data_IF_742901082162
#
_entry.id   IF_742901082162
#
_cell.length_a   1.000
_cell.length_b   1.000
_cell.length_c   1.000
_cell.angle_alpha   90.00
_cell.angle_beta   90.00
_cell.angle_gamma   90.00
#
_symmetry.space_group_name_H-M   'P 1'
#
loop_
_entity.id
_entity.type
_entity.pdbx_description
1 polymer ?
#
# COMPACT_ATOMS: atom_id res chain seq x y z
N UNK A 1 26.92 -5.49 29.69
CA UNK A 1 26.36 -5.18 28.13
C UNK A 1 25.94 -4.17 27.73
N UNK A 2 26.81 -3.29 27.15
CA UNK A 2 26.40 -1.66 26.91
C UNK A 2 25.02 -2.06 25.54
N UNK A 3 23.92 -1.87 25.51
CA UNK A 3 22.88 -1.81 24.37
C UNK A 3 23.99 -0.71 24.21
N UNK A 4 24.54 -0.72 22.47
CA UNK A 4 24.68 0.46 21.89
C UNK A 4 22.91 0.65 21.01
N UNK A 5 22.81 2.04 21.62
CA UNK A 5 21.74 2.60 20.84
C UNK A 5 22.47 3.14 19.41
N UNK A 6 21.69 2.34 18.52
CA UNK A 6 22.27 2.65 16.93
C UNK A 6 21.46 3.88 16.93
N UNK A 7 22.15 5.23 17.28
CA UNK A 7 21.35 6.10 17.29
C UNK A 7 20.63 6.08 15.72
N UNK A 8 19.11 5.91 15.57
CA UNK A 8 18.62 6.46 14.50
C UNK A 8 18.48 7.80 14.26
N UNK A 9 18.61 8.78 15.01
CA UNK A 9 18.29 10.32 14.70
C UNK A 9 19.38 10.89 13.86
N UNK A 10 18.67 11.26 12.70
CA UNK A 10 19.11 12.44 11.56
C UNK A 10 19.71 11.38 10.49
N UNK A 11 19.32 9.88 10.27
CA UNK A 11 19.64 8.70 9.46
C UNK A 11 19.20 9.33 7.88
N UNK A 12 20.12 9.63 7.21
CA UNK A 12 19.76 10.66 5.82
C UNK A 12 18.29 11.35 5.81
N UNK A 13 18.76 12.30 6.85
CA UNK A 13 17.89 13.21 6.84
C UNK A 13 17.70 14.38 5.68
N UNK A 14 18.47 14.79 4.81
CA UNK A 14 18.65 15.34 4.19
C UNK A 14 17.47 15.09 2.57
N UNK A 15 18.11 13.17 2.42
CA UNK A 15 17.66 12.27 1.35
C UNK A 15 15.86 12.19 1.57
N UNK A 16 15.17 12.12 3.31
CA UNK A 16 14.43 12.62 3.46
C UNK A 16 13.32 13.79 3.43
N UNK A 17 14.30 14.98 3.64
CA UNK A 17 13.58 16.19 2.96
C UNK A 17 13.58 16.50 1.40
N UNK A 18 14.39 15.77 0.75
CA UNK A 18 14.57 15.89 -0.92
C UNK A 18 13.27 15.05 -0.93
N UNK A 19 12.99 13.82 -0.37
CA UNK A 19 11.78 12.56 -1.14
C UNK A 19 10.61 13.57 -0.48
N UNK A 20 9.95 14.03 0.65
CA UNK A 20 9.28 14.76 0.61
C UNK A 20 8.73 15.89 0.34
N UNK A 21 9.97 16.49 -0.46
CA UNK A 21 9.85 17.80 -0.90
C UNK A 21 9.31 17.50 -2.74
N UNK A 22 9.82 16.53 -3.24
CA UNK A 22 9.49 15.74 -4.64
C UNK A 22 8.43 15.72 -4.95
N UNK A 23 7.73 17.06 -5.37
CA UNK A 23 6.73 16.57 -6.56
C UNK A 23 6.70 16.47 -8.05
N UNK A 24 7.97 16.42 -8.49
CA UNK A 24 8.16 15.86 -9.60
C UNK A 24 8.32 14.66 -10.23
N UNK A 25 8.62 13.77 -8.94
CA UNK A 25 8.71 12.21 -9.16
C UNK A 25 10.22 11.72 -9.69
N UNK A 26 11.46 12.27 -9.32
CA UNK A 26 12.81 11.89 -9.01
C UNK A 26 12.91 10.09 -8.60
N UNK A 27 14.11 9.78 -9.39
CA UNK A 27 14.28 8.78 -8.89
C UNK A 27 15.04 8.24 -7.37
N UNK A 28 14.53 7.12 -6.32
CA UNK A 28 15.19 7.18 -4.95
C UNK A 28 16.00 5.99 -4.96
N UNK A 29 17.54 6.15 -4.41
CA UNK A 29 18.43 5.21 -4.51
C UNK A 29 18.43 4.98 -3.45
N UNK A 30 18.50 3.89 -2.77
CA UNK A 30 19.17 3.62 -1.65
C UNK A 30 20.29 2.38 -2.43
N UNK A 31 21.81 2.80 -1.10
CA UNK A 31 22.64 2.56 -2.17
C UNK A 31 23.23 1.63 -1.18
N UNK A 32 23.71 0.48 -1.62
CA UNK A 32 25.21 -0.22 -0.55
C UNK A 32 24.60 -0.90 0.45
N UNK A 33 23.34 -1.49 0.26
CA UNK A 33 22.33 -2.58 1.15
C UNK A 33 22.83 -4.02 0.94
N UNK A 34 22.67 -4.38 2.03
CA UNK A 34 22.14 -6.16 2.07
C UNK A 34 20.52 -6.19 1.61
N UNK A 35 20.06 -6.84 0.19
CA UNK A 35 18.75 -6.43 -0.52
C UNK A 35 18.48 -7.66 -0.69
N UNK A 36 17.23 -8.70 0.33
CA UNK A 36 16.62 -9.80 0.16
C UNK A 36 15.04 -9.52 -0.62
N UNK A 37 15.86 -10.06 -2.21
CA UNK A 37 14.64 -9.90 -3.11
C UNK A 37 13.48 -10.47 -3.02
N UNK A 38 13.11 -11.99 -2.37
CA UNK A 38 12.45 -12.81 -2.56
C UNK A 38 12.25 -13.15 -3.66
N UNK A 39 12.32 -12.85 -4.56
CA UNK A 39 12.59 -12.92 -6.08
C UNK A 39 13.66 -14.56 -5.84
N UNK A 40 12.86 -15.50 -6.84
CA UNK A 40 14.40 -17.04 -7.14
C UNK A 40 14.72 -16.93 -7.82
N UNK A 41 15.16 -16.14 -8.78
CA UNK A 41 15.56 -15.73 -9.65
C UNK A 41 17.23 -15.11 -9.60
N UNK A 42 16.72 -14.25 -8.53
CA UNK A 42 17.83 -12.64 -8.55
C UNK A 42 17.98 -13.10 -6.70
N UNK A 43 17.59 -13.67 -6.28
CA UNK A 43 17.69 -13.74 -4.96
C UNK A 43 18.13 -12.65 -3.80
N UNK A 44 19.73 -13.18 -2.50
CA UNK A 44 20.07 -12.02 -1.97
C UNK A 44 21.62 -11.58 -2.45
N UNK A 45 21.28 -10.18 -2.55
CA UNK A 45 22.59 -9.23 -2.55
C UNK A 45 23.06 -8.63 -1.37
N UNK A 46 24.54 -8.67 -1.47
CA UNK A 46 25.07 -7.45 -0.46
C UNK A 46 25.72 -6.46 -0.92
N UNK A 47 26.09 -5.45 -0.60
CA UNK A 47 26.54 -4.57 -1.18
C UNK A 47 25.80 -3.64 -2.63
N UNK A 48 24.44 -3.95 -2.90
CA UNK A 48 23.93 -3.39 -3.98
C UNK A 48 22.60 -2.42 -3.46
N UNK A 49 22.46 -2.27 -4.66
CA UNK A 49 21.22 -0.81 -4.52
C UNK A 49 19.86 -1.16 -5.03
N UNK A 50 19.02 -0.35 -4.59
CA UNK A 50 17.70 -0.49 -5.12
C UNK A 50 16.94 0.83 -5.30
N UNK A 51 16.21 0.82 -6.72
CA UNK A 51 16.21 2.23 -7.52
C UNK A 51 14.84 2.22 -7.64
N UNK A 52 13.65 2.97 -7.37
CA UNK A 52 12.57 3.45 -7.88
C UNK A 52 12.31 4.37 -7.97
N UNK A 53 11.26 4.97 -9.01
CA UNK A 53 10.19 5.86 -9.02
C UNK A 53 8.90 5.95 -9.07
N UNK A 54 8.19 6.57 -8.01
CA UNK A 54 7.44 6.50 -7.29
C UNK A 54 7.24 5.51 -6.47
N UNK A 55 5.93 4.74 -7.21
CA UNK A 55 5.70 3.43 -6.28
C UNK A 55 6.16 2.38 -6.99
N UNK A 56 7.02 2.59 -8.11
CA UNK A 56 7.65 1.51 -8.99
C UNK A 56 8.87 0.93 -9.03
N UNK A 57 9.26 -0.17 -8.71
CA UNK A 57 11.06 -0.57 -8.73
C UNK A 57 11.38 -0.55 -9.94
N UNK A 58 12.36 0.17 -10.50
CA UNK A 58 13.06 0.13 -11.70
C UNK A 58 14.01 -0.27 -11.84
N UNK A 59 14.69 -0.84 -10.95
CA UNK A 59 16.30 -1.26 -11.05
C UNK A 59 16.33 -2.39 -9.74
N UNK A 60 17.68 -3.26 -9.47
CA UNK A 60 17.91 -3.82 -8.27
C UNK A 60 18.98 -4.52 -8.81
N UNK A 61 20.74 -4.03 -8.06
CA UNK A 61 21.65 -4.72 -8.47
C UNK A 61 22.93 -4.04 -7.84
N UNK A 62 23.95 -4.10 -8.10
CA UNK A 62 25.08 -3.63 -7.63
C UNK A 62 25.31 -2.30 -8.51
N UNK A 63 25.81 -1.11 -8.15
CA UNK A 63 26.80 -0.01 -9.05
C UNK A 63 25.85 0.71 -9.73
N UNK A 64 24.02 0.67 -9.56
CA UNK A 64 23.24 1.80 -9.77
C UNK A 64 22.94 3.52 -9.78
N UNK A 65 24.44 3.66 -8.86
CA UNK A 65 24.42 4.77 -8.54
C UNK A 65 24.79 5.63 -10.17
N UNK A 66 25.12 5.58 -11.07
CA UNK A 66 25.73 6.21 -12.37
C UNK A 66 24.67 5.87 -12.88
N UNK A 67 23.63 5.53 -12.87
CA UNK A 67 22.60 5.29 -13.77
C UNK A 67 21.32 6.51 -13.19
N UNK A 68 21.60 6.16 -11.98
CA UNK A 68 20.87 7.46 -10.90
C UNK A 68 21.19 8.82 -10.91
N UNK A 69 22.61 9.22 -11.28
CA UNK A 69 23.34 10.53 -11.26
C UNK A 69 22.92 11.08 -12.44
N UNK A 70 22.33 10.52 -13.48
CA UNK A 70 22.17 10.74 -14.81
C UNK A 70 21.10 11.26 -14.73
N UNK A 71 20.14 11.00 -13.98
CA UNK A 71 18.69 11.08 -13.52
C UNK A 71 18.37 12.06 -12.46
N UNK A 72 19.38 12.81 -12.29
CA UNK A 72 19.03 13.70 -10.49
C UNK A 72 18.50 12.57 -9.21
N UNK A 73 18.40 11.19 -9.37
CA UNK A 73 18.10 10.50 -7.86
C UNK A 73 18.69 11.54 -6.56
N UNK A 74 17.49 11.03 -6.22
CA UNK A 74 17.66 10.80 -4.34
C UNK A 74 18.56 10.04 -3.95
N UNK A 75 19.78 9.90 -2.99
CA UNK A 75 20.36 8.88 -2.75
C UNK A 75 20.49 9.12 -1.40
N UNK A 76 19.60 7.71 -0.88
CA UNK A 76 20.03 6.94 0.42
C UNK A 76 21.10 6.57 0.87
N UNK A 77 22.10 6.47 1.57
CA UNK A 77 23.17 5.80 2.08
C UNK A 77 22.59 4.37 3.18
N UNK A 78 22.17 3.46 2.31
CA UNK A 78 22.17 2.38 3.27
C UNK A 78 22.79 1.19 3.84
N UNK A 79 24.37 1.56 3.54
CA UNK A 79 25.44 0.87 3.95
C UNK A 79 25.15 0.83 5.62
N UNK A 80 25.46 -1.06 5.52
CA UNK A 80 25.38 -1.42 6.83
C UNK A 80 24.11 -1.78 7.49
N UNK A 81 22.83 -1.44 6.32
CA UNK A 81 21.66 -2.23 6.57
C UNK A 81 21.00 -2.85 5.73
N UNK A 82 20.06 -3.73 5.81
CA UNK A 82 19.24 -4.54 4.84
C UNK A 82 17.74 -4.10 4.87
N UNK A 83 17.72 -4.22 3.38
CA UNK A 83 16.64 -3.77 2.60
C UNK A 83 15.59 -5.28 2.15
N UNK A 84 14.65 -5.22 2.90
CA UNK A 84 13.28 -6.43 2.61
C UNK A 84 12.19 -5.76 1.81
N UNK A 85 11.21 -6.65 1.29
CA UNK A 85 9.68 -6.63 1.21
C UNK A 85 8.99 -6.10 2.64
N UNK A 86 8.23 -5.10 2.47
CA UNK A 86 7.84 -4.53 3.56
C UNK A 86 6.08 -5.94 3.43
N UNK A 87 6.04 -6.72 2.46
CA UNK A 87 4.69 -7.21 2.46
C UNK A 87 5.37 -8.65 1.77
N UNK A 88 5.32 -9.97 2.53
CA UNK A 88 5.03 -11.71 2.08
C UNK A 88 4.42 -12.09 1.42
N UNK A 89 4.67 -12.77 0.40
CA UNK A 89 4.06 -13.62 -0.96
C UNK A 89 4.04 -14.95 0.21
N UNK A 90 3.21 -15.06 1.31
CA UNK A 90 3.55 -16.47 1.75
C UNK A 90 3.16 -18.00 0.76
N UNK A 91 1.87 -17.32 -0.24
CA UNK A 91 1.45 -18.33 -1.08
C UNK A 91 2.28 -18.92 -2.08
N UNK A 92 3.34 -17.42 -2.52
CA UNK A 92 5.23 -18.21 -3.17
C UNK A 92 5.68 -19.52 -2.42
N UNK A 93 6.20 -18.79 -1.13
CA UNK A 93 6.96 -19.46 -0.12
C UNK A 93 6.13 -20.82 -0.22
N UNK A 94 5.09 -20.88 -0.23
CA UNK A 94 4.69 -22.13 0.03
C UNK A 94 4.25 -23.29 -0.85
N UNK A 95 4.98 -22.39 -2.47
CA UNK A 95 4.81 -23.35 -3.43
C UNK A 95 2.97 -22.74 -4.14
N UNK A 96 2.18 -22.70 -4.05
CA UNK A 96 1.27 -21.71 -4.36
C UNK A 96 1.20 -21.34 -5.43
N UNK A 97 2.37 -20.21 -6.00
CA UNK A 97 2.97 -20.25 -7.23
C UNK A 97 3.92 -20.81 -8.19
N UNK A 98 3.43 -21.27 -9.12
CA UNK A 98 4.26 -22.33 -10.38
C UNK A 98 5.03 -21.51 -10.57
N UNK A 99 4.74 -20.38 -11.34
CA UNK A 99 5.23 -19.03 -12.42
C UNK A 99 6.08 -18.22 -11.64
N UNK A 100 7.55 -17.53 -11.87
CA UNK A 100 7.52 -16.56 -10.98
C UNK A 100 7.39 -15.57 -11.36
N UNK A 101 6.45 -15.56 -12.84
CA UNK A 101 5.67 -13.91 -13.08
C UNK A 101 4.33 -13.67 -12.21
N UNK A 102 4.32 -14.33 -11.52
CA UNK A 102 2.69 -14.39 -10.36
C UNK A 102 2.94 -14.35 -9.01
N UNK A 103 4.52 -14.22 -8.38
CA UNK A 103 4.97 -13.74 -7.33
C UNK A 103 5.00 -11.82 -7.40
N UNK A 104 4.22 -11.99 -5.92
CA UNK A 104 3.91 -10.51 -5.89
C UNK A 104 4.96 -9.98 -4.63
N UNK A 105 4.86 -8.68 -4.43
CA UNK A 105 5.80 -8.01 -3.48
C UNK A 105 7.76 -8.29 -3.47
N UNK A 106 7.86 -9.02 -4.39
CA UNK A 106 9.39 -9.27 -4.54
C UNK A 106 10.02 -7.91 -4.72
N UNK A 107 11.36 -7.39 -4.64
CA UNK A 107 12.03 -6.19 -4.75
C UNK A 107 13.22 -6.56 -5.95
N UNK A 108 11.83 -6.29 -7.41
CA UNK A 108 12.31 -6.81 -8.44
C UNK A 108 11.40 -5.42 -9.38
N UNK A 109 12.43 -5.68 -10.87
CA UNK A 109 12.16 -4.40 -11.61
C UNK A 109 10.37 -4.44 -11.55
N UNK A 110 9.77 -3.80 -11.82
CA UNK A 110 8.27 -3.85 -11.85
C UNK A 110 7.15 -3.88 -11.02
N UNK A 111 8.03 -4.23 -9.42
CA UNK A 111 6.74 -4.32 -8.68
C UNK A 111 6.80 -2.70 -7.51
N UNK A 112 5.92 -3.20 -6.93
CA UNK A 112 5.88 -1.82 -5.97
C UNK A 112 6.84 -1.47 -5.09
N UNK A 113 7.44 -0.92 -5.05
CA UNK A 113 8.64 -0.07 -3.89
C UNK A 113 8.03 -0.06 -2.54
N UNK A 114 7.39 -0.98 -1.98
CA UNK A 114 7.30 -1.44 -0.74
C UNK A 114 8.44 -2.08 0.11
N UNK A 115 8.96 -1.05 0.74
CA UNK A 115 10.78 -2.09 1.38
C UNK A 115 10.45 -1.50 3.10
N UNK A 116 11.01 -2.34 3.33
CA UNK A 116 11.62 -2.26 4.94
C UNK A 116 13.21 -2.29 5.07
N UNK A 117 13.99 -1.01 5.86
CA UNK A 117 15.24 -0.71 5.78
C UNK A 117 15.15 -1.00 6.86
N UNK A 118 16.32 -1.35 7.72
CA UNK A 118 16.77 -2.10 8.71
C UNK A 118 17.78 -2.45 8.95
N UNK A 119 18.71 -2.34 9.80
CA UNK A 119 19.96 -2.66 10.38
C UNK A 119 20.28 -4.37 10.06
N UNK A 120 21.43 -4.49 9.43
CA UNK A 120 22.04 -6.01 9.31
C UNK A 120 21.93 -7.01 10.25
N UNK A 121 22.69 -6.51 11.31
CA UNK A 121 22.22 -7.68 12.54
C UNK A 121 20.49 -7.44 13.12
N UNK A 122 19.86 -6.93 12.55
CA UNK A 122 18.22 -7.54 13.18
C UNK A 122 17.47 -7.85 11.89
N UNK A 123 18.19 -8.34 10.69
CA UNK A 123 17.73 -8.57 9.49
C UNK A 123 17.81 -10.23 9.15
N UNK A 124 18.36 -11.13 9.51
CA UNK A 124 18.93 -12.24 9.55
C UNK A 124 17.79 -13.33 8.24
N UNK A 125 16.73 -12.54 8.27
CA UNK A 125 15.71 -12.72 6.90
C UNK A 125 14.59 -11.92 6.92
N UNK A 126 13.72 -12.57 6.36
CA UNK A 126 12.25 -11.44 5.81
C UNK A 126 11.77 -11.59 7.17
N UNK A 127 11.23 -12.78 7.58
CA UNK A 127 10.40 -12.75 8.64
C UNK A 127 10.96 -11.85 9.80
N UNK A 128 12.18 -11.82 10.21
CA UNK A 128 12.80 -11.03 11.68
C UNK A 128 12.61 -10.07 11.19
N UNK A 129 12.79 -9.21 9.73
CA UNK A 129 12.65 -8.04 9.40
C UNK A 129 11.36 -7.66 9.72
N UNK A 130 10.58 -7.75 9.89
CA UNK A 130 8.85 -7.57 9.70
C UNK A 130 8.16 -8.04 10.93
N UNK A 131 9.05 -8.71 11.95
CA UNK A 131 8.88 -8.60 13.32
C UNK A 131 9.66 -7.39 14.01
N UNK A 132 10.60 -6.87 13.56
CA UNK A 132 11.67 -5.96 13.94
C UNK A 132 10.25 -4.78 13.59
N UNK A 133 9.62 -4.41 12.68
CA UNK A 133 8.96 -3.63 12.52
C UNK A 133 8.01 -3.03 13.71
N UNK A 134 7.29 -4.45 13.94
CA UNK A 134 6.06 -4.42 14.75
C UNK A 134 6.17 -4.18 16.49
N UNK A 135 7.34 -5.04 16.69
CA UNK A 135 7.83 -5.30 18.37
C UNK A 135 8.75 -3.99 18.21
N UNK A 136 9.79 -3.49 17.53
CA UNK A 136 10.91 -2.27 17.93
C UNK A 136 10.56 -1.51 17.03
N UNK A 137 9.66 -0.43 16.75
CA UNK A 137 9.72 0.33 15.51
C UNK A 137 10.50 1.58 15.19
N UNK A 138 10.90 1.57 16.56
CA UNK A 138 12.27 2.76 16.52
C UNK A 138 13.58 2.07 16.31
N UNK A 139 14.31 0.62 16.32
CA UNK A 139 15.07 0.40 15.44
C UNK A 139 14.85 0.06 13.50
N UNK A 140 13.66 0.88 12.95
CA UNK A 140 13.55 0.40 11.73
C UNK A 140 14.16 2.09 11.16
N UNK A 141 14.81 1.65 10.18
CA UNK A 141 15.45 3.03 9.93
C UNK A 141 15.05 3.82 8.26
N UNK A 142 14.11 2.47 7.53
CA UNK A 142 12.81 3.32 6.86
C UNK A 142 11.98 2.69 6.72
N UNK A 143 10.74 3.16 6.51
CA UNK A 143 9.50 2.05 6.22
C UNK A 143 8.86 2.80 4.65
N UNK A 144 9.29 2.21 3.67
CA UNK A 144 8.49 3.21 2.35
C UNK A 144 7.37 2.03 1.92
N UNK A 145 5.85 2.81 1.41
CA UNK A 145 4.81 2.40 0.73
C UNK A 145 4.58 2.81 -0.13
N UNK A 146 4.72 2.49 -1.44
CA UNK A 146 4.26 2.65 -2.62
C UNK A 146 4.93 4.30 -2.93
N UNK A 147 7.22 3.97 -2.67
CA UNK A 147 7.54 5.31 -2.72
C UNK A 147 7.50 5.92 -1.99
N UNK A 148 6.56 6.23 -0.43
CA UNK A 148 6.66 7.10 0.12
C UNK A 148 6.94 6.89 1.28
N UNK A 149 7.65 7.80 1.88
CA UNK A 149 8.45 7.10 3.81
C UNK A 149 6.74 6.91 4.09
N UNK A 150 6.62 6.16 5.35
CA UNK A 150 5.60 6.03 6.36
C UNK A 150 6.36 5.98 7.74
N UNK A 151 7.60 5.75 7.80
CA UNK A 151 8.62 5.43 9.30
C UNK A 151 9.75 6.16 8.64
N UNK A 152 10.71 6.72 9.38
CA UNK A 152 12.05 6.98 9.19
C UNK A 152 12.86 7.31 10.39
N UNK A 153 13.77 6.52 10.39
CA UNK A 153 14.78 7.22 11.75
C UNK A 153 13.96 6.72 12.94
N UNK A 154 13.26 5.41 13.11
CA UNK A 154 12.56 5.06 14.23
C UNK A 154 11.05 5.96 13.95
N UNK A 155 10.76 7.39 13.95
CA UNK A 155 9.66 8.07 14.06
C UNK A 155 8.75 7.86 12.80
N UNK A 156 7.59 8.66 12.74
CA UNK A 156 6.32 8.87 11.88
C UNK A 156 6.97 9.53 11.27
N UNK A 157 7.32 9.63 9.34
CA UNK A 157 6.98 10.29 8.15
C UNK A 157 6.44 11.69 8.35
N UNK A 158 6.71 12.35 8.16
CA UNK A 158 6.30 13.76 8.08
C UNK A 158 4.75 13.72 7.09
N UNK A 159 3.82 14.16 7.26
CA UNK A 159 2.73 14.24 6.09
C UNK A 159 2.08 12.18 5.73
N UNK A 160 2.52 11.52 6.61
CA UNK A 160 1.85 10.26 6.38
C UNK A 160 0.91 9.85 6.91
N UNK A 161 -0.09 9.14 5.84
CA UNK A 161 -1.63 9.12 6.24
C UNK A 161 -1.45 8.21 7.63
N UNK A 162 -2.84 8.74 8.19
CA UNK A 162 -2.75 7.57 9.58
C UNK A 162 -3.63 6.62 9.22
N UNK A 163 -2.83 5.18 9.62
CA UNK A 163 -3.89 3.83 9.34
C UNK A 163 -5.45 4.27 9.67
N UNK A 164 -6.03 3.87 9.02
CA UNK A 164 -7.76 3.34 9.48
C UNK A 164 -7.54 2.46 10.84
N UNK A 165 -8.43 3.28 12.01
CA UNK A 165 -9.50 2.47 12.77
C UNK A 165 -9.87 1.70 12.38
N UNK A 166 -9.28 0.58 13.30
CA UNK A 166 -10.20 -1.01 13.49
C UNK A 166 -11.82 -1.06 13.67
N UNK A 167 -12.92 -1.40 13.24
CA UNK A 167 -14.26 -1.86 13.16
C UNK A 167 -14.83 -0.93 12.55
N UNK A 168 -16.31 -1.08 12.37
CA UNK A 168 -17.21 -0.15 11.34
C UNK A 168 -17.19 1.24 12.13
N UNK A 169 -17.02 2.22 11.00
CA UNK A 169 -17.12 3.45 11.42
C UNK A 169 -18.65 3.64 11.15
N UNK A 170 -19.19 5.28 12.00
CA UNK A 170 -19.88 5.31 11.89
C UNK A 170 -20.73 6.03 10.69
N UNK A 171 -22.20 5.99 10.48
CA UNK A 171 -22.49 6.57 9.10
C UNK A 171 -22.37 7.48 9.05
N UNK A 172 -21.48 8.27 7.81
CA UNK A 172 -21.21 9.45 7.30
C UNK A 172 -22.78 10.20 7.11
N UNK A 173 -22.63 11.56 7.41
CA UNK A 173 -23.56 12.36 6.57
C UNK A 173 -23.54 12.95 4.93
N UNK A 174 -24.10 12.72 4.38
CA UNK A 174 -23.94 12.16 2.82
C UNK A 174 -24.84 13.40 2.43
N UNK A 175 -25.33 14.31 3.26
CA UNK A 175 -26.24 15.06 2.29
C UNK A 175 -25.62 16.00 1.24
N UNK A 176 -26.39 16.01 0.26
CA UNK A 176 -25.39 16.82 -1.16
C UNK A 176 -24.77 16.23 -1.37
N UNK A 177 -24.43 15.06 -0.96
CA UNK A 177 -23.62 14.18 -1.76
C UNK A 177 -24.18 13.59 -3.45
N UNK A 178 -23.92 14.17 -4.17
CA UNK A 178 -24.41 13.45 -5.75
C UNK A 178 -24.49 12.17 -6.28
N UNK A 179 -24.01 11.42 -5.44
CA UNK A 179 -23.92 9.70 -5.18
C UNK A 179 -25.22 9.14 -4.81
N UNK A 180 -26.37 10.55 -3.37
CA UNK A 180 -27.70 9.63 -3.14
C UNK A 180 -28.29 9.80 -3.84
N UNK A 181 -29.33 8.59 -3.98
CA UNK A 181 -30.15 8.96 -4.80
C UNK A 181 -30.55 7.10 -5.04
N UNK A 182 -31.27 7.04 -6.13
CA UNK A 182 -31.80 5.55 -6.53
C UNK A 182 -30.71 5.24 -7.78
N UNK A 183 -30.22 4.24 -7.40
CA UNK A 183 -29.31 3.71 -8.58
C UNK A 183 -30.24 2.58 -9.19
N UNK A 184 -30.54 2.76 -10.42
CA UNK A 184 -30.89 1.81 -11.96
C UNK A 184 -30.13 0.87 -12.17
N UNK A 185 -30.07 -0.69 -12.18
CA UNK A 185 -29.16 -1.17 -13.48
C UNK A 185 -29.76 -1.31 -14.91
N UNK A 186 -28.86 -1.57 -16.05
CA UNK A 186 -29.08 -1.51 -16.95
C UNK A 186 -30.60 -2.29 -17.87
N UNK A 187 -30.84 -3.64 -17.00
CA UNK A 187 -31.84 -3.82 -17.38
C UNK A 187 -33.09 -3.75 -16.28
N UNK A 188 -33.31 -2.82 -15.94
CA UNK A 188 -34.17 -2.11 -15.05
C UNK A 188 -35.00 -2.97 -13.86
N UNK A 189 -34.03 -4.05 -13.82
CA UNK A 189 -34.01 -5.46 -12.77
C UNK A 189 -33.66 -4.99 -11.17
N UNK A 190 -32.80 -4.28 -10.86
CA UNK A 190 -32.17 -3.80 -10.01
C UNK A 190 -32.00 -2.38 -9.55
N UNK A 191 -33.09 -2.16 -8.25
CA UNK A 191 -32.65 -0.56 -8.18
C UNK A 191 -32.49 -0.56 -6.34
N UNK A 192 -31.14 0.47 -6.16
CA UNK A 192 -30.58 0.60 -4.79
C UNK A 192 -30.82 2.22 -4.77
N UNK A 193 -31.19 2.17 -4.00
CA UNK A 193 -31.47 3.82 -2.81
C UNK A 193 -30.57 3.81 -2.34
N UNK A 194 -29.93 4.76 -2.11
CA UNK A 194 -28.50 5.01 -1.40
C UNK A 194 -29.32 6.89 -0.50
N UNK A 195 -29.54 6.21 0.43
CA UNK A 195 -30.28 7.69 1.53
C UNK A 195 -29.06 8.41 1.88
N UNK A 196 -29.16 9.47 2.37
CA UNK A 196 -28.27 10.92 3.23
C UNK A 196 -28.07 10.34 4.10
N UNK A 197 -28.39 9.61 4.96
CA UNK A 197 -28.36 9.44 6.25
C UNK A 197 -27.38 8.08 6.31
N UNK A 198 -26.85 7.14 4.99
CA UNK A 198 -26.20 6.11 5.09
C UNK A 198 -26.33 4.77 4.96
N UNK A 199 -27.91 4.94 4.96
CA UNK A 199 -28.46 3.77 4.71
C UNK A 199 -29.00 3.22 3.06
N UNK A 200 -29.15 2.23 2.67
CA UNK A 200 -29.44 1.38 1.51
C UNK A 200 -30.60 0.72 1.49
N UNK A 201 -31.56 0.65 0.03
CA UNK A 201 -32.43 -0.31 0.16
C UNK A 201 -32.63 -0.77 -1.43
N UNK A 202 -32.19 -2.22 -1.06
CA UNK A 202 -32.35 -2.41 -3.12
C UNK A 202 -33.45 -3.40 -3.28
N UNK A 203 -34.26 -3.28 -4.22
CA UNK A 203 -35.14 -4.04 -5.12
C UNK A 203 -34.48 -4.77 -5.85
N UNK A 204 -35.01 -5.87 -6.42
CA UNK A 204 -34.63 -7.24 -7.23
C UNK A 204 -35.78 -7.57 -7.58
N UNK A 205 -36.12 -7.57 -8.79
CA UNK A 205 -36.96 -7.99 -9.85
C UNK A 205 -38.67 -7.98 -9.60
N UNK A 206 -38.65 -6.56 -8.82
CA UNK A 206 -39.94 -5.88 -8.03
C UNK A 206 -40.06 -6.86 -6.75
N UNK A 207 -39.00 -7.46 -6.05
CA UNK A 207 -39.05 -8.20 -4.55
C UNK A 207 -38.02 -6.55 -3.85
N UNK A 208 -39.39 -5.87 -3.22
CA UNK A 208 -38.72 -4.69 -2.49
C UNK A 208 -38.21 -5.23 -1.30
N UNK A 209 -37.36 -4.61 -0.62
CA UNK A 209 -36.29 -4.91 0.53
C UNK A 209 -35.57 -5.73 0.29
N UNK A 210 -34.96 -6.30 -0.86
CA UNK A 210 -34.17 -7.33 -1.20
C UNK A 210 -33.01 -7.45 -0.14
N UNK A 211 -32.34 -6.20 0.16
CA UNK A 211 -31.27 -5.98 1.07
C UNK A 211 -31.44 -4.97 1.11
N UNK A 212 -30.83 -4.73 2.70
CA UNK A 212 -30.74 -3.29 3.45
C UNK A 212 -29.84 -2.96 4.18
N UNK A 213 -29.37 -1.99 4.36
CA UNK A 213 -28.18 -1.97 5.22
C UNK A 213 -27.44 -0.75 5.31
N UNK A 214 -26.30 -0.39 5.71
CA UNK A 214 -25.54 0.80 5.53
C UNK A 214 -24.73 0.82 4.38
N UNK A 215 -23.96 1.99 4.30
CA UNK A 215 -23.17 1.76 2.81
C UNK A 215 -22.08 3.16 3.37
N UNK A 216 -20.76 3.52 3.32
CA UNK A 216 -19.90 4.09 3.24
C UNK A 216 -19.16 4.32 2.00
N UNK A 217 -18.97 5.63 1.34
CA UNK A 217 -18.26 5.99 0.05
C UNK A 217 -16.61 6.48 0.60
N UNK A 218 -15.87 6.37 -0.11
CA UNK A 218 -14.41 6.41 -0.03
C UNK A 218 -13.86 6.35 -1.28
N UNK A 219 -13.09 7.63 -1.69
CA UNK A 219 -13.14 7.83 -3.29
C UNK A 219 -14.06 7.44 -3.97
N UNK A 220 -13.58 6.81 -4.81
CA UNK A 220 -14.81 5.87 -5.65
C UNK A 220 -15.24 4.66 -5.67
N UNK A 221 -14.73 4.34 -4.24
CA UNK A 221 -15.27 2.81 -3.64
C UNK A 221 -16.40 3.17 -2.76
N UNK A 222 -17.57 2.27 -2.51
CA UNK A 222 -18.53 1.98 -1.78
C UNK A 222 -18.79 0.77 -1.18
N UNK A 223 -18.73 0.75 -0.07
CA UNK A 223 -19.18 -0.83 0.76
C UNK A 223 -20.36 -0.45 1.68
N UNK A 224 -21.07 -1.84 1.53
CA UNK A 224 -22.29 -2.15 2.15
C UNK A 224 -22.23 -3.31 3.32
N UNK A 225 -22.83 -2.99 4.43
CA UNK A 225 -22.94 -3.93 5.58
C UNK A 225 -24.38 -4.04 5.49
N UNK A 226 -25.27 -5.58 4.59
CA UNK A 226 -26.25 -5.37 4.96
C UNK A 226 -26.55 -5.80 6.00
N UNK A 227 -28.18 -5.71 6.79
CA UNK A 227 -28.69 -5.76 8.06
C UNK A 227 -28.19 -7.59 8.34
N UNK A 228 -28.47 -8.28 7.28
CA UNK A 228 -28.16 -9.87 7.65
C UNK A 228 -26.14 -10.09 8.02
N UNK A 229 -25.71 -8.91 8.13
CA UNK A 229 -24.87 -9.22 8.64
C UNK A 229 -23.11 -9.26 7.21
N UNK A 230 -23.65 -9.73 6.09
CA UNK A 230 -23.13 -9.73 4.98
C UNK A 230 -22.53 -8.25 4.27
N UNK A 231 -21.28 -8.08 3.87
CA UNK A 231 -20.25 -7.03 3.57
C UNK A 231 -20.73 -7.11 1.43
N UNK A 232 -20.83 -6.35 1.28
CA UNK A 232 -20.64 -6.06 -0.11
C UNK A 232 -19.90 -4.80 -1.03
N UNK A 233 -19.22 -4.32 -2.19
CA UNK A 233 -18.71 -3.91 -2.58
C UNK A 233 -19.02 -2.98 -3.86
N UNK A 234 -19.11 -1.83 -4.14
CA UNK A 234 -18.80 -1.23 -5.63
C UNK A 234 -17.86 -0.38 -5.94
N UNK A 235 -18.15 -0.50 -7.78
CA UNK A 235 -16.79 0.93 -7.57
C UNK A 235 -17.75 2.56 -8.39
N UNK A 236 -17.53 3.22 -8.23
CA UNK A 236 -18.10 3.96 -9.15
C UNK A 236 -17.21 4.84 -10.28
N UNK A 237 -17.57 4.33 -11.41
CA UNK A 237 -16.75 5.18 -12.95
C UNK A 237 -17.37 6.51 -13.47
N UNK A 238 -17.33 7.31 -13.20
CA UNK A 238 -18.01 8.62 -13.36
C UNK A 238 -19.43 8.43 -12.89
N UNK A 239 -19.90 8.55 -13.62
CA UNK A 239 -21.52 8.54 -14.00
C UNK A 239 -22.22 7.07 -13.54
N UNK A 240 -21.54 5.92 -13.30
CA UNK A 240 -21.54 4.76 -12.98
C UNK A 240 -21.27 3.88 -11.71
N UNK A 241 -22.10 2.94 -11.41
CA UNK A 241 -21.97 2.83 -9.85
C UNK A 241 -21.91 0.66 -10.27
N UNK A 242 -20.75 0.45 -10.58
CA UNK A 242 -20.89 -0.82 -10.83
C UNK A 242 -20.28 -1.84 -9.55
N UNK A 243 -21.06 -2.76 -9.56
CA UNK A 243 -21.59 -3.21 -8.23
C UNK A 243 -21.99 -4.54 -8.56
N UNK A 244 -20.76 -5.96 -8.01
CA UNK A 244 -21.45 -7.25 -7.86
C UNK A 244 -22.18 -8.00 -9.35
N UNK A 245 -21.62 -6.99 -10.54
CA UNK A 245 -21.81 -7.92 -11.98
C UNK A 245 -22.97 -6.89 -12.69
N UNK A 246 -23.47 -5.57 -11.88
CA UNK A 246 -24.27 -4.91 -12.63
C UNK A 246 -23.80 -3.51 -12.45
N UNK A 247 -23.87 -2.86 -13.98
CA UNK A 247 -23.83 -1.40 -13.92
C UNK A 247 -24.82 -0.89 -13.65
N UNK A 248 -24.69 1.12 -12.77
CA UNK A 248 -26.28 0.98 -12.55
C UNK A 248 -25.44 2.67 -12.85
N UNK A 249 -26.95 3.09 -13.15
CA UNK A 249 -26.90 4.79 -13.31
C UNK A 249 -27.93 5.46 -12.19
N UNK A 250 -27.49 6.58 -11.61
CA UNK A 250 -28.49 7.43 -10.78
C UNK A 250 -29.53 7.74 -11.83
N UNK A 251 -30.88 7.73 -11.11
CA UNK A 251 -32.41 7.58 -11.61
C UNK A 251 -31.86 9.74 -11.61
#
# INVERSE_FOLDING_TARGET
MSTTDTDTAGWNAKALDEILADDTGRPVLFTNARILTMDPLIGTMTGADILFVGSLIVAVGPSLFTAAEDDNAIVVDATGMTVVPAVIDTVALAGGRAERAQHIATLTPGNTSDLLVIPEELATDVPGALATLISHPHQVHALIAAGRPVLWAGNDAPGRATAPALGVPASPDLTGSPRVGVWIDQDDFLHQELTADGRYDETRGGRPHAYQGRYWIDGDRIDYLDDLGFWAVGYFHGHELHHVGYIMHLA
#
